data_IF_769480742073
#
_entry.id   IF_769480742073
#
_cell.length_a   1.000
_cell.length_b   1.000
_cell.length_c   1.000
_cell.angle_alpha   90.00
_cell.angle_beta   90.00
_cell.angle_gamma   90.00
#
_symmetry.space_group_name_H-M   'P 1'
#
loop_
_entity.id
_entity.type
_entity.pdbx_description
1 polymer ?
#
# COMPACT_ATOMS: atom_id res chain seq x y z
N UNK A 1 6.08 18.33 11.83
CA UNK A 1 5.00 17.38 11.03
C UNK A 1 3.36 17.96 12.09
N UNK A 2 2.82 18.57 11.68
CA UNK A 2 1.35 18.54 12.22
C UNK A 2 0.69 17.20 12.55
N UNK A 3 0.20 17.01 13.85
CA UNK A 3 -0.49 16.12 14.24
C UNK A 3 -1.53 15.59 12.92
N UNK A 4 -2.08 16.20 12.53
CA UNK A 4 -3.31 15.95 11.44
C UNK A 4 -2.48 15.48 10.09
N UNK A 5 -1.43 15.69 10.33
CA UNK A 5 -0.69 14.82 8.80
C UNK A 5 -0.22 13.63 8.88
N UNK A 6 0.22 13.57 10.66
CA UNK A 6 0.40 12.11 11.50
C UNK A 6 -0.78 11.39 11.00
N UNK A 7 -0.84 11.52 11.40
CA UNK A 7 -2.76 10.71 11.51
C UNK A 7 -3.46 10.37 10.14
N UNK A 8 -2.99 11.51 9.03
CA UNK A 8 -3.50 10.86 7.97
C UNK A 8 -2.17 9.85 7.49
N UNK A 9 -1.32 10.47 7.47
CA UNK A 9 -0.09 9.39 6.49
C UNK A 9 -0.19 7.93 7.91
N UNK A 10 -0.38 8.01 9.31
CA UNK A 10 -0.28 6.77 9.34
C UNK A 10 -1.88 6.03 9.14
N UNK A 11 -3.02 6.62 9.55
CA UNK A 11 -4.08 6.07 9.70
C UNK A 11 -3.89 5.33 7.97
N UNK A 12 -4.23 5.94 6.70
CA UNK A 12 -4.20 5.63 5.54
C UNK A 12 -2.80 4.56 5.53
N UNK A 13 -1.34 4.37 5.45
CA UNK A 13 -0.90 3.21 5.63
C UNK A 13 -0.97 2.09 6.47
N UNK A 14 -1.70 2.47 8.39
CA UNK A 14 -2.18 1.57 8.58
C UNK A 14 -3.23 0.48 7.69
N UNK A 15 -4.22 1.35 7.40
CA UNK A 15 -5.61 0.37 6.46
C UNK A 15 -4.74 0.17 5.61
N UNK A 16 -4.16 0.26 4.14
CA UNK A 16 -3.87 0.03 3.43
C UNK A 16 -2.92 -0.87 3.41
N UNK A 17 -2.02 -1.01 3.79
CA UNK A 17 -0.49 -1.82 4.62
C UNK A 17 -1.28 -2.63 5.41
N UNK A 18 -2.09 -2.85 6.32
CA UNK A 18 -2.59 -4.40 7.26
C UNK A 18 -3.46 -4.83 5.89
N UNK A 19 -4.77 -3.83 5.54
CA UNK A 19 -5.51 -4.59 4.65
C UNK A 19 -4.40 -5.85 3.72
N UNK A 20 -3.31 -5.29 2.88
CA UNK A 20 -2.91 -5.92 1.73
C UNK A 20 -1.90 -7.07 2.51
N UNK A 21 -1.41 -7.08 4.21
CA UNK A 21 -0.94 -8.40 4.53
C UNK A 21 -2.17 -9.25 5.12
N UNK A 22 -2.89 -8.25 5.77
CA UNK A 22 -4.40 -9.93 6.06
C UNK A 22 -4.57 -10.66 4.90
N UNK A 23 -4.84 -9.76 3.75
CA UNK A 23 -5.69 -10.61 2.12
C UNK A 23 -4.61 -11.45 1.77
N UNK A 24 -3.30 -11.01 1.61
CA UNK A 24 -2.07 -11.73 1.33
C UNK A 24 -2.47 -13.59 2.21
N UNK A 25 -1.89 -12.92 3.08
CA UNK A 25 -1.85 -13.86 4.59
C UNK A 25 -2.97 -15.10 4.01
N UNK A 26 -4.54 -14.49 3.99
CA UNK A 26 -5.36 -15.25 4.02
C UNK A 26 -5.63 -16.44 2.58
N UNK A 27 -5.08 -15.38 1.60
CA UNK A 27 -4.83 -16.39 0.50
C UNK A 27 -3.79 -17.72 0.62
N UNK A 28 -2.38 -17.06 1.39
CA UNK A 28 -1.65 -17.95 1.58
C UNK A 28 -1.60 -19.03 2.68
N UNK A 29 -2.83 -18.99 3.71
CA UNK A 29 -3.73 -20.05 4.06
C UNK A 29 -4.55 -20.68 3.87
N UNK A 30 -4.15 -20.90 2.08
CA UNK A 30 -5.46 -21.44 1.62
C UNK A 30 -7.23 -21.28 1.69
N UNK A 31 -7.45 -19.47 2.16
CA UNK A 31 -8.60 -19.62 2.01
C UNK A 31 -9.15 -18.28 0.84
N UNK A 32 -8.11 -18.40 -0.25
CA UNK A 32 -8.22 -17.13 -1.30
C UNK A 32 -7.71 -16.10 -0.84
N UNK A 33 -8.23 -15.05 -1.35
CA UNK A 33 -8.00 -13.92 -1.78
C UNK A 33 -10.00 -13.65 -1.16
N UNK A 34 -10.02 -11.84 -0.33
CA UNK A 34 -11.03 -11.75 -0.22
C UNK A 34 -12.11 -10.76 -1.19
N UNK A 35 -13.37 -11.63 -1.92
CA UNK A 35 -13.75 -11.52 -3.19
C UNK A 35 -15.57 -11.68 -2.65
N UNK A 36 -15.83 -10.58 -2.29
CA UNK A 36 -16.77 -10.01 -2.27
C UNK A 36 -18.09 -10.18 -3.76
N UNK A 37 -19.07 -10.99 -3.85
CA UNK A 37 -19.50 -11.79 -4.44
C UNK A 37 -18.96 -12.99 -5.61
N UNK A 38 -17.88 -13.36 -4.95
CA UNK A 38 -17.37 -14.19 -5.60
C UNK A 38 -15.73 -13.78 -6.82
N UNK A 39 -16.21 -12.20 -6.90
CA UNK A 39 -15.12 -11.74 -8.18
C UNK A 39 -13.82 -10.89 -6.96
N UNK A 40 -12.70 -11.32 -7.45
CA UNK A 40 -11.05 -10.34 -6.89
C UNK A 40 -11.58 -8.86 -7.66
N UNK A 41 -10.97 -8.13 -6.94
CA UNK A 41 -11.18 -6.30 -7.06
C UNK A 41 -10.36 -6.23 -8.62
N UNK A 42 -10.79 -5.12 -8.70
CA UNK A 42 -10.07 -4.44 -10.18
C UNK A 42 -9.20 -4.49 -10.49
N UNK A 43 -7.74 -4.54 -9.21
CA UNK A 43 -6.80 -5.03 -9.15
C UNK A 43 -6.57 -6.44 -10.33
N UNK A 44 -7.63 -7.40 -10.12
CA UNK A 44 -7.10 -8.80 -10.92
C UNK A 44 -7.24 -8.43 -12.60
N UNK A 45 -8.06 -7.72 -12.71
CA UNK A 45 -8.56 -7.68 -14.20
C UNK A 45 -7.04 -6.91 -14.89
N UNK A 46 -6.15 -5.70 -14.23
CA UNK A 46 -4.71 -5.07 -14.52
C UNK A 46 -4.02 -6.49 -14.62
N UNK A 47 -3.92 -6.98 -13.71
CA UNK A 47 -2.95 -8.20 -13.23
C UNK A 47 -3.01 -9.07 -15.15
N UNK A 48 -4.75 -9.70 -15.33
CA UNK A 48 -5.09 -10.30 -15.90
C UNK A 48 -4.50 -10.23 -17.74
N UNK A 49 -4.69 -8.39 -17.98
CA UNK A 49 -4.24 -7.80 -18.94
C UNK A 49 -2.35 -7.94 -19.06
N UNK A 50 -1.97 -8.16 -17.86
CA UNK A 50 -0.07 -7.81 -17.99
C UNK A 50 0.06 -9.79 -17.99
N UNK A 51 -0.77 -10.60 -18.21
CA UNK A 51 -0.28 -11.64 -18.55
C UNK A 51 -0.24 -12.95 -17.23
N UNK A 52 -0.72 -12.18 -15.94
CA UNK A 52 0.01 -12.73 -14.49
C UNK A 52 -1.52 -13.00 -14.02
N UNK A 53 -1.66 -14.56 -13.21
CA UNK A 53 -2.49 -14.64 -12.97
C UNK A 53 -2.87 -14.23 -11.74
N UNK A 54 -4.10 -13.33 -11.15
CA UNK A 54 -4.24 -12.96 -9.91
C UNK A 54 -4.70 -13.92 -8.70
N UNK A 55 -5.09 -14.62 -9.35
CA UNK A 55 -4.95 -15.99 -8.08
C UNK A 55 -4.03 -16.69 -7.72
N UNK A 56 -2.53 -16.14 -7.68
CA UNK A 56 -1.55 -16.84 -7.58
C UNK A 56 -0.81 -16.71 -6.08
N UNK A 57 -0.24 -17.32 -5.77
CA UNK A 57 0.97 -17.25 -4.63
C UNK A 57 2.06 -16.39 -4.75
N UNK A 58 2.40 -15.99 -5.88
CA UNK A 58 3.26 -14.42 -6.30
C UNK A 58 2.86 -13.30 -5.97
N UNK A 59 1.23 -12.94 -6.46
CA UNK A 59 -0.01 -11.92 -5.98
C UNK A 59 0.22 -11.62 -4.47
N UNK A 60 0.34 -13.12 -3.87
CA UNK A 60 -0.33 -13.08 -2.39
C UNK A 60 1.14 -12.25 -2.02
N UNK A 61 2.39 -12.97 -2.15
CA UNK A 61 3.50 -12.50 -1.34
C UNK A 61 3.36 -11.06 -1.86
N UNK A 62 3.12 -10.41 -3.15
CA UNK A 62 3.20 -9.38 -3.44
C UNK A 62 2.86 -8.48 -2.10
N UNK A 63 1.37 -8.65 -1.81
CA UNK A 63 0.39 -8.18 -1.12
C UNK A 63 0.72 -7.78 -0.10
N UNK A 64 1.48 -8.73 0.77
CA UNK A 64 2.15 -8.59 2.18
C UNK A 64 3.58 -8.05 1.77
N UNK A 65 4.43 -8.25 1.35
CA UNK A 65 5.85 -7.68 1.33
C UNK A 65 5.25 -5.72 0.53
N UNK A 66 4.51 -5.84 0.08
CA UNK A 66 4.22 -4.28 -0.03
C UNK A 66 3.54 -3.42 1.22
N UNK A 67 2.56 -4.53 1.90
CA UNK A 67 1.68 -3.81 2.79
C UNK A 67 2.92 -3.80 4.04
N UNK A 68 4.07 -4.72 4.17
CA UNK A 68 4.66 -4.82 5.41
C UNK A 68 5.87 -3.22 5.09
N UNK A 69 6.22 -3.68 3.64
CA UNK A 69 7.07 -2.01 3.35
C UNK A 69 6.54 -1.15 3.45
N UNK A 70 4.62 -0.67 2.94
CA UNK A 70 4.43 0.57 3.31
C UNK A 70 3.98 0.91 4.94
N UNK A 71 3.73 -0.40 5.81
CA UNK A 71 3.76 0.28 7.19
C UNK A 71 5.09 0.46 7.89
N UNK A 72 6.42 0.05 7.32
CA UNK A 72 7.95 0.20 7.84
C UNK A 72 7.86 1.39 7.61
N UNK A 73 7.93 1.92 6.06
CA UNK A 73 8.29 3.48 5.37
C UNK A 73 7.66 4.54 6.02
N UNK A 74 6.21 4.26 6.27
CA UNK A 74 5.17 4.67 7.20
C UNK A 74 5.81 5.08 8.43
N UNK A 75 6.28 4.22 9.12
CA UNK A 75 7.01 4.39 10.79
C UNK A 75 8.07 5.13 10.99
N UNK A 76 8.95 4.98 9.81
CA UNK A 76 10.34 5.50 9.40
C UNK A 76 9.85 6.89 9.19
N UNK A 77 8.77 7.58 8.37
CA UNK A 77 8.98 8.87 8.15
C UNK A 77 8.54 9.40 9.59
N UNK A 78 7.31 9.03 10.47
CA UNK A 78 6.87 9.44 10.88
C UNK A 78 7.84 9.50 12.29
N UNK A 79 8.82 8.76 12.35
CA UNK A 79 10.37 9.12 13.18
C UNK A 79 10.86 10.24 12.57
N UNK A 80 10.30 10.66 11.55
CA UNK A 80 11.33 12.00 11.21
C UNK A 80 12.26 11.42 10.34
N UNK A 81 12.40 10.34 9.86
CA UNK A 81 13.68 9.53 8.61
C UNK A 81 13.28 10.35 7.37
N UNK A 82 14.85 11.14 6.52
CA UNK A 82 14.07 11.65 5.22
C UNK A 82 14.01 10.38 4.30
N UNK A 83 15.23 9.13 4.98
CA UNK A 83 14.92 8.31 4.12
C UNK A 83 13.65 7.63 4.26
N UNK A 84 13.05 7.61 5.13
CA UNK A 84 11.99 6.62 5.07
C UNK A 84 10.47 7.61 4.46
N UNK A 85 10.78 8.78 4.75
CA UNK A 85 9.79 9.52 3.54
C UNK A 85 9.82 9.18 2.00
N UNK A 86 11.76 9.36 1.85
CA UNK A 86 11.91 8.43 0.09
C UNK A 86 10.73 7.24 -0.31
N UNK A 87 11.86 6.58 0.38
CA UNK A 87 10.82 4.89 0.88
C UNK A 87 9.59 5.01 1.19
N UNK A 88 8.72 6.00 1.86
CA UNK A 88 7.46 6.26 1.70
C UNK A 88 7.21 6.38 0.27
N UNK A 89 7.24 6.80 -0.23
CA UNK A 89 6.88 7.89 -1.55
C UNK A 89 7.18 6.47 -2.81
N UNK A 90 8.14 5.85 -2.47
CA UNK A 90 8.88 4.93 -3.49
C UNK A 90 7.66 3.72 -3.69
N UNK A 91 7.61 3.73 -1.99
CA UNK A 91 6.11 2.03 -1.90
C UNK A 91 5.32 2.47 -2.26
N UNK A 92 4.35 4.06 -1.97
CA UNK A 92 3.03 4.28 -2.52
C UNK A 92 2.98 4.41 -3.85
N UNK A 93 3.95 4.64 -4.59
CA UNK A 93 4.04 4.66 -5.78
C UNK A 93 3.75 3.56 -6.57
N UNK A 94 4.56 2.22 -6.04
CA UNK A 94 4.31 1.07 -6.63
C UNK A 94 2.98 0.30 -6.11
N UNK A 95 1.84 1.04 -4.94
CA UNK A 95 0.84 0.63 -4.73
C UNK A 95 -0.63 1.16 -5.50
N UNK A 96 0.27 1.70 -6.42
CA UNK A 96 -0.92 2.46 -7.55
C UNK A 96 -1.67 1.47 -8.38
N UNK A 97 -0.85 -0.02 -8.49
CA UNK A 97 -2.06 -0.72 -9.28
C UNK A 97 -3.38 -1.34 -8.14
N UNK A 98 -3.57 -1.24 -6.88
CA UNK A 98 -4.29 -1.58 -6.22
C UNK A 98 -5.27 -0.40 -5.88
N UNK A 99 -6.05 -0.71 -7.14
CA UNK A 99 -7.27 0.19 -7.37
C UNK A 99 -8.92 -0.44 -6.67
N UNK A 100 -9.33 0.84 -6.32
CA UNK A 100 -9.38 2.00 -5.85
C UNK A 100 -8.79 2.20 -4.72
N UNK A 101 -8.61 1.66 -3.74
CA UNK A 101 -8.25 1.84 -2.60
C UNK A 101 -7.13 2.40 -2.24
N UNK A 102 -5.72 1.32 -2.37
CA UNK A 102 -4.45 1.48 -2.49
C UNK A 102 -4.33 2.59 -3.40
N UNK A 103 -4.58 2.82 -4.54
CA UNK A 103 -4.45 4.00 -5.36
C UNK A 103 -4.78 5.36 -4.74
N UNK A 104 -5.89 5.41 -4.18
CA UNK A 104 -5.96 6.89 -3.84
C UNK A 104 -5.24 7.28 -2.22
N UNK A 105 -5.26 6.22 -1.79
CA UNK A 105 -4.54 6.32 -0.21
C UNK A 105 -2.65 6.42 -0.53
N UNK A 106 -2.24 6.09 -2.12
CA UNK A 106 -1.07 6.37 -2.18
C UNK A 106 -0.47 7.46 -2.81
N UNK A 107 -1.63 7.77 -3.37
CA UNK A 107 -1.58 9.13 -3.82
C UNK A 107 -1.91 10.61 -2.49
N UNK A 108 -2.92 10.09 -1.80
CA UNK A 108 -2.64 11.03 -0.59
C UNK A 108 -1.23 11.21 -0.13
N UNK A 109 -0.58 9.78 0.33
CA UNK A 109 0.63 9.83 1.09
C UNK A 109 1.76 10.47 0.70
N UNK A 110 1.98 10.48 -1.27
CA UNK A 110 2.81 11.16 -1.80
C UNK A 110 2.56 12.20 -1.81
N UNK A 111 1.22 12.94 -1.81
CA UNK A 111 1.21 14.28 -1.74
C UNK A 111 1.42 14.78 -0.63
N UNK A 112 1.29 14.37 0.24
CA UNK A 112 1.26 14.72 1.78
C UNK A 112 3.08 14.88 1.92
N UNK A 113 3.12 13.88 2.10
CA UNK A 113 5.02 13.08 2.10
C UNK A 113 5.83 14.47 1.48
N UNK A 114 5.33 14.59 -0.13
CA UNK A 114 6.45 15.44 -1.21
C UNK A 114 5.77 16.77 -0.81
N UNK A 115 5.25 17.62 -0.35
CA UNK A 115 4.96 18.37 0.04
C UNK A 115 5.43 19.06 1.16
N UNK A 116 5.91 18.20 2.16
CA UNK A 116 6.55 17.94 3.67
C UNK A 116 7.98 17.95 3.10
N UNK A 117 8.47 17.30 2.14
CA UNK A 117 9.96 17.28 1.98
C UNK A 117 10.15 19.06 0.90
N UNK A 118 9.46 18.90 0.22
CA UNK A 118 9.51 20.40 -0.84
C UNK A 118 9.55 21.37 0.10
N UNK A 119 8.92 21.64 1.11
CA UNK A 119 8.42 22.82 2.64
C UNK A 119 9.95 22.60 3.42
N UNK A 120 10.63 21.28 3.69
CA UNK A 120 11.38 21.70 4.56
C UNK A 120 13.38 21.82 3.49
N UNK A 121 13.71 22.16 2.31
CA UNK A 121 14.40 22.26 1.24
C UNK A 121 14.55 23.85 0.68
#
# INVERSE_FOLDING_TARGET
MDTVRQVVVGGIALIVGAWSIIDGVRWLRGLGFYAPGGRLGPWADLLQRLGIDPDSRLVAVVFVVYGASLLAAAAAHLCGSTAGSIALIVVAASGLWYLPVGTLGSLIIMGVVGWEMMARS
#
